data_IF_134539028862
#
_entry.id   IF_134539028862
#
_cell.length_a   1.000
_cell.length_b   1.000
_cell.length_c   1.000
_cell.angle_alpha   90.00
_cell.angle_beta   90.00
_cell.angle_gamma   90.00
#
_symmetry.space_group_name_H-M   'P 1'
#
loop_
_entity.id
_entity.type
_entity.pdbx_description
1 polymer ?
#
# COMPACT_ATOMS: atom_id res chain seq x y z
N UNK A 1 -13.54 23.81 -29.65
CA UNK A 1 -11.98 23.03 -29.94
C UNK A 1 -11.96 21.60 -29.44
N UNK A 2 -11.52 20.84 -30.05
CA UNK A 2 -11.44 19.38 -29.39
C UNK A 2 -10.08 19.29 -28.67
N UNK A 3 -10.01 19.89 -27.29
CA UNK A 3 -9.21 19.81 -26.36
C UNK A 3 -7.64 18.13 -26.35
N UNK A 4 -8.54 17.12 -26.45
CA UNK A 4 -7.99 16.10 -26.29
C UNK A 4 -6.72 15.88 -27.43
N UNK A 5 -5.36 15.06 -26.53
CA UNK A 5 -4.75 14.36 -27.02
C UNK A 5 -4.66 13.61 -26.82
N UNK A 6 -3.32 12.62 -27.71
CA UNK A 6 -3.00 11.21 -27.89
C UNK A 6 -1.82 10.55 -27.49
N UNK A 7 -1.59 10.00 -26.26
CA UNK A 7 -0.57 9.46 -25.69
C UNK A 7 -0.27 8.44 -26.31
N UNK A 8 1.18 7.94 -26.50
CA UNK A 8 1.24 6.63 -27.38
C UNK A 8 2.84 5.91 -26.26
N UNK A 9 2.54 5.31 -25.60
CA UNK A 9 3.71 4.65 -25.01
C UNK A 9 4.09 3.48 -25.35
N UNK A 10 5.32 3.18 -25.69
CA UNK A 10 5.95 1.61 -25.89
C UNK A 10 6.25 0.85 -24.56
N UNK A 11 5.44 -0.36 -24.33
CA UNK A 11 5.61 -1.77 -23.43
C UNK A 11 5.69 -2.87 -23.73
N UNK A 12 6.07 -3.68 -22.74
CA UNK A 12 6.05 -5.03 -23.13
C UNK A 12 4.48 -5.93 -23.04
N UNK A 13 4.19 -6.93 -23.39
CA UNK A 13 2.67 -7.36 -23.25
C UNK A 13 2.33 -7.77 -21.91
N UNK A 14 3.31 -8.51 -21.14
CA UNK A 14 2.84 -8.96 -19.99
C UNK A 14 2.76 -7.56 -19.08
N UNK A 15 3.92 -6.35 -19.11
CA UNK A 15 3.41 -5.44 -18.68
C UNK A 15 1.48 -4.37 -18.92
N UNK A 16 1.59 -4.12 -19.71
CA UNK A 16 0.11 -3.87 -20.29
C UNK A 16 -0.52 -4.81 -20.09
N UNK A 17 -1.09 -6.22 -19.57
CA UNK A 17 -1.80 -6.87 -19.47
C UNK A 17 -1.56 -6.90 -17.48
N UNK A 18 -1.08 -6.90 -17.07
CA UNK A 18 -0.58 -6.71 -15.54
C UNK A 18 -1.66 -5.35 -14.76
N UNK A 19 -0.98 -4.37 -15.98
CA UNK A 19 -1.68 -3.08 -15.91
C UNK A 19 -3.10 -2.63 -15.72
N UNK A 20 -3.52 -3.66 -17.14
CA UNK A 20 -5.00 -3.70 -17.62
C UNK A 20 -5.69 -4.50 -16.34
N UNK A 21 -5.42 -4.84 -15.40
CA UNK A 21 -5.86 -6.42 -14.85
C UNK A 21 -6.06 -5.50 -13.07
N UNK A 22 -5.16 -4.73 -12.93
CA UNK A 22 -5.52 -3.79 -12.06
C UNK A 22 -6.15 -2.58 -11.81
N UNK A 23 -6.48 -2.20 -13.35
CA UNK A 23 -7.16 -1.39 -13.40
C UNK A 23 -8.48 -1.59 -13.48
N UNK A 24 -9.23 -3.17 -14.00
CA UNK A 24 -9.97 -3.78 -13.90
C UNK A 24 -10.36 -3.84 -12.88
N UNK A 25 -9.70 -4.25 -11.86
CA UNK A 25 -9.95 -4.57 -10.26
C UNK A 25 -10.30 -3.84 -9.87
N UNK A 26 -10.84 -2.69 -10.06
CA UNK A 26 -10.97 -1.41 -9.12
C UNK A 26 -12.32 -0.79 -10.33
N UNK A 27 -12.74 -1.31 -11.17
CA UNK A 27 -14.16 -0.93 -11.57
C UNK A 27 -13.26 0.01 -13.10
N UNK A 28 -12.24 0.24 -13.55
CA UNK A 28 -11.89 1.60 -14.65
C UNK A 28 -11.07 0.93 -15.37
N UNK A 29 -10.78 1.73 -16.58
CA UNK A 29 -10.20 0.75 -17.71
C UNK A 29 -8.51 1.95 -17.85
N UNK A 30 -7.75 1.07 -18.65
CA UNK A 30 -6.37 1.93 -18.27
C UNK A 30 -6.30 2.92 -18.97
N UNK A 31 -6.80 3.60 -19.34
CA UNK A 31 -6.96 5.18 -20.15
C UNK A 31 -7.01 5.81 -18.82
N UNK A 32 -8.11 5.52 -17.79
CA UNK A 32 -8.61 6.25 -17.11
C UNK A 32 -7.69 6.68 -15.78
N UNK A 33 -6.98 5.12 -15.14
CA UNK A 33 -6.09 4.87 -14.33
C UNK A 33 -4.98 5.91 -14.76
N UNK A 34 -4.19 5.51 -15.85
CA UNK A 34 -3.04 6.55 -16.45
C UNK A 34 -3.53 7.79 -16.42
N UNK A 35 -4.55 8.61 -17.08
CA UNK A 35 -5.17 9.54 -16.75
C UNK A 35 -5.17 10.59 -14.88
N UNK A 36 -5.48 9.76 -14.32
CA UNK A 36 -5.39 9.75 -12.85
C UNK A 36 -4.20 9.71 -12.36
N UNK A 37 -3.28 9.17 -12.78
CA UNK A 37 -1.94 9.18 -12.34
C UNK A 37 -1.23 10.39 -13.04
N UNK A 38 -1.38 10.74 -13.94
CA UNK A 38 -0.59 12.03 -14.39
C UNK A 38 -1.21 13.59 -14.05
N UNK A 39 -2.32 13.17 -13.73
CA UNK A 39 -3.00 14.27 -12.82
C UNK A 39 -2.83 14.60 -11.28
N UNK A 40 -2.32 13.50 -10.63
CA UNK A 40 -1.64 12.65 -9.83
C UNK A 40 -0.21 13.41 -9.70
N UNK A 41 0.29 13.25 -10.19
CA UNK A 41 1.97 13.55 -10.67
C UNK A 41 2.24 15.12 -10.92
N UNK A 42 1.18 15.75 -11.52
CA UNK A 42 1.08 17.23 -11.55
C UNK A 42 0.78 17.96 -10.67
N UNK A 43 0.00 17.62 -9.62
CA UNK A 43 -0.69 17.84 -7.97
C UNK A 43 0.47 17.82 -7.27
N UNK A 44 1.08 16.98 -6.79
CA UNK A 44 2.18 16.38 -6.29
C UNK A 44 3.41 16.45 -6.61
N UNK A 45 3.81 17.42 -7.48
CA UNK A 45 4.78 17.38 -8.52
C UNK A 45 6.03 16.65 -8.05
N UNK A 46 6.02 15.76 -7.72
CA UNK A 46 6.84 13.76 -7.70
C UNK A 46 6.17 12.78 -8.30
N UNK A 47 7.37 11.92 -8.19
CA UNK A 47 6.91 10.51 -9.26
C UNK A 47 7.35 9.84 -7.60
N UNK A 48 6.73 8.58 -7.01
CA UNK A 48 7.02 7.68 -6.58
C UNK A 48 7.03 6.43 -6.84
N UNK A 49 8.40 6.07 -6.80
CA UNK A 49 9.23 4.37 -6.92
C UNK A 49 9.40 3.81 -6.27
N UNK A 50 8.20 3.06 -5.73
CA UNK A 50 8.30 1.74 -5.06
C UNK A 50 9.41 0.82 -5.07
N UNK A 51 10.35 0.86 -4.60
CA UNK A 51 11.31 -0.22 -4.51
C UNK A 51 11.03 -0.92 -3.09
N UNK A 52 10.57 -2.72 -3.34
CA UNK A 52 9.85 -3.31 -2.81
C UNK A 52 10.95 -3.51 -1.14
N UNK A 53 10.37 -2.55 0.11
CA UNK A 53 11.44 -2.41 1.06
C UNK A 53 11.24 -3.93 1.55
N UNK A 54 12.33 -4.35 1.53
CA UNK A 54 12.29 -5.77 2.56
C UNK A 54 12.31 -5.01 3.76
N UNK A 55 11.53 -5.89 4.69
CA UNK A 55 11.41 -5.44 6.00
C UNK A 55 12.82 -5.44 7.10
N UNK A 56 12.74 -4.68 7.74
CA UNK A 56 13.60 -3.98 8.61
C UNK A 56 14.03 -5.30 9.35
N UNK A 57 15.00 -5.80 9.57
CA UNK A 57 15.22 -6.48 10.71
C UNK A 57 14.46 -6.58 12.41
N UNK A 58 14.43 -5.14 12.20
CA UNK A 58 13.69 -4.96 13.46
C UNK A 58 12.11 -5.35 13.70
N UNK A 59 11.67 -5.13 12.50
CA UNK A 59 10.32 -5.44 12.05
C UNK A 59 9.90 -7.22 12.34
N UNK A 60 11.43 -7.40 11.32
CA UNK A 60 10.89 -9.13 11.43
C UNK A 60 10.85 -9.67 12.69
N UNK A 61 11.93 -9.35 13.61
CA UNK A 61 11.85 -10.17 14.84
C UNK A 61 10.63 -9.27 15.67
N UNK A 62 9.99 -8.19 15.58
CA UNK A 62 8.88 -7.68 16.37
C UNK A 62 7.85 -8.62 15.83
N UNK A 63 7.51 -8.89 14.77
CA UNK A 63 6.60 -9.78 14.49
C UNK A 63 6.42 -11.09 14.68
N UNK A 64 7.83 -11.95 15.15
CA UNK A 64 7.67 -12.58 15.47
C UNK A 64 8.13 -12.93 16.45
N UNK A 65 8.22 -12.03 17.19
CA UNK A 65 7.37 -12.21 18.87
C UNK A 65 6.68 -12.16 19.02
N UNK A 66 5.68 -11.51 18.57
CA UNK A 66 3.90 -11.40 18.25
C UNK A 66 3.82 -12.13 17.59
N UNK A 67 3.97 -13.27 16.64
CA UNK A 67 3.55 -14.30 16.48
C UNK A 67 3.51 -15.68 17.65
N UNK A 68 4.79 -15.66 17.83
CA UNK A 68 4.99 -16.52 18.91
C UNK A 68 3.76 -16.03 20.34
N UNK A 69 3.97 -14.70 20.98
CA UNK A 69 2.81 -14.63 21.78
C UNK A 69 1.18 -14.66 21.60
N UNK A 70 0.80 -14.65 20.20
CA UNK A 70 -0.66 -15.27 19.83
C UNK A 70 -0.46 -16.41 19.95
N UNK A 71 0.08 -17.06 20.02
CA UNK A 71 0.21 -18.92 19.81
C UNK A 71 0.34 -19.10 21.23
N UNK A 72 0.28 -18.62 22.48
CA UNK A 72 0.63 -19.23 23.38
C UNK A 72 -0.68 -18.07 24.77
N UNK A 73 -1.44 -18.67 25.34
CA UNK A 73 -2.08 -18.55 26.51
C UNK A 73 -2.07 -17.13 27.49
N UNK A 74 -0.45 -16.70 26.91
CA UNK A 74 -0.41 -15.18 27.40
C UNK A 74 -1.00 -14.02 26.78
N UNK A 75 -2.33 -13.75 26.92
CA UNK A 75 -3.12 -12.84 26.86
C UNK A 75 -2.85 -12.14 28.15
N UNK A 76 -2.65 -10.51 28.50
CA UNK A 76 -2.66 -9.53 28.99
C UNK A 76 -4.52 -9.23 28.92
N UNK A 77 -5.23 -9.34 29.92
CA UNK A 77 -6.37 -8.99 29.91
C UNK A 77 -6.67 -8.01 31.13
N UNK A 78 -7.92 -6.61 30.21
CA UNK A 78 -7.68 -5.52 31.56
C UNK A 78 -8.96 -5.50 32.06
N UNK A 79 -9.74 -5.50 33.02
CA UNK A 79 -11.51 -5.15 33.21
C UNK A 79 -11.55 -3.87 33.46
N UNK A 80 -10.68 -2.85 33.49
CA UNK A 80 -10.92 -1.52 33.14
C UNK A 80 -9.97 -0.96 32.58
N UNK A 81 -10.64 0.32 31.60
CA UNK A 81 -9.81 1.46 30.96
C UNK A 81 -8.95 2.49 32.08
N UNK A 82 -8.46 2.22 32.79
CA UNK A 82 -7.54 2.93 33.95
C UNK A 82 -6.28 2.20 33.82
N UNK A 83 -6.42 1.08 34.35
CA UNK A 83 -5.31 -0.47 34.33
C UNK A 83 -4.64 -0.22 33.04
N UNK A 84 -5.39 -0.74 31.86
CA UNK A 84 -5.10 -0.75 30.45
C UNK A 84 -4.03 0.89 30.07
N UNK A 85 -4.68 2.07 30.55
CA UNK A 85 -3.64 2.88 30.13
C UNK A 85 -2.38 3.51 31.02
N UNK A 86 -2.45 2.66 32.52
CA UNK A 86 -1.43 2.40 32.83
C UNK A 86 -0.08 1.43 32.26
N UNK A 87 -0.75 0.63 31.90
CA UNK A 87 -0.03 -0.16 31.05
C UNK A 87 0.82 0.32 29.87
N UNK A 88 0.17 0.81 29.30
CA UNK A 88 0.80 1.29 27.88
C UNK A 88 1.73 2.33 27.78
N UNK A 89 1.78 3.22 28.93
CA UNK A 89 2.57 4.11 29.03
C UNK A 89 3.53 3.64 30.09
N UNK A 90 4.10 2.70 30.19
CA UNK A 90 5.84 2.12 30.73
C UNK A 90 6.48 1.79 28.86
#
# INVERSE_FOLDING_TARGET
MNTKTVISVKTDKATKEAANEVAKSMGLNLSVLINAYLKQVIDMRRVEFYAPEQMTPKLEKSLLKVRKEMGSSKRKSFSNVEDLLADLKN
#
